data_IF_523312386471
#
_entry.id   IF_523312386471
#
_cell.length_a   1.000
_cell.length_b   1.000
_cell.length_c   1.000
_cell.angle_alpha   90.00
_cell.angle_beta   90.00
_cell.angle_gamma   90.00
#
_symmetry.space_group_name_H-M   'P 1'
#
loop_
_entity.id
_entity.type
_entity.pdbx_description
1 polymer ?
#
# COMPACT_ATOMS: atom_id res chain seq x y z
N UNK A 1 32.72 14.23 2.13
CA UNK A 1 31.33 14.57 1.98
C UNK A 1 30.32 13.39 0.79
N UNK A 2 29.80 12.24 1.33
CA UNK A 2 28.67 12.00 0.02
C UNK A 2 27.06 11.98 0.40
N UNK A 3 26.24 12.11 0.09
CA UNK A 3 25.11 11.85 0.74
C UNK A 3 24.75 10.97 -0.90
N UNK A 4 25.14 9.43 -0.60
CA UNK A 4 24.34 8.24 -1.02
C UNK A 4 23.12 8.09 -0.96
N UNK A 5 22.07 9.34 -2.21
CA UNK A 5 20.59 8.50 -1.89
C UNK A 5 20.90 6.96 -2.87
N UNK A 6 21.03 6.37 -1.63
CA UNK A 6 20.90 4.35 -2.49
C UNK A 6 19.42 4.59 -2.62
N UNK A 7 18.47 4.54 -3.92
CA UNK A 7 17.27 4.02 -3.87
C UNK A 7 17.70 2.37 -3.94
N UNK A 8 17.53 2.13 -2.84
CA UNK A 8 17.50 0.47 -2.52
C UNK A 8 15.66 0.38 -2.56
N UNK A 9 15.43 -0.49 -3.95
CA UNK A 9 14.50 -1.22 -4.51
C UNK A 9 14.50 -2.63 -3.35
N UNK A 10 15.01 -1.93 -2.08
CA UNK A 10 14.70 -3.50 -0.59
C UNK A 10 13.32 -3.66 -1.55
N UNK A 11 14.06 -5.30 -1.97
CA UNK A 11 12.57 -6.37 -1.60
C UNK A 11 11.63 -5.88 -0.13
N UNK A 12 10.56 -5.11 -0.21
CA UNK A 12 10.28 -4.73 0.91
C UNK A 12 9.43 -5.81 1.25
N UNK A 13 10.12 -6.42 2.39
CA UNK A 13 9.82 -8.11 2.85
C UNK A 13 9.16 -7.24 3.99
N UNK A 14 8.46 -6.19 4.24
CA UNK A 14 7.33 -5.99 5.29
C UNK A 14 6.14 -6.97 5.53
N UNK A 15 5.81 -6.84 7.01
CA UNK A 15 5.17 -7.96 7.13
C UNK A 15 3.53 -7.52 6.66
N UNK A 16 3.62 -6.36 6.13
CA UNK A 16 2.13 -6.02 5.72
C UNK A 16 1.78 -6.27 4.25
N UNK A 17 2.82 -6.50 3.39
CA UNK A 17 2.45 -7.39 2.01
C UNK A 17 1.63 -8.27 2.06
N UNK A 18 0.94 -7.97 1.47
CA UNK A 18 -0.60 -8.95 0.95
C UNK A 18 -1.83 -8.27 0.31
N UNK A 19 -3.12 -8.84 0.17
CA UNK A 19 -4.26 -7.98 -0.01
C UNK A 19 -4.86 -7.80 1.08
N UNK A 20 -5.13 -6.51 0.76
CA UNK A 20 -5.99 -5.52 2.10
C UNK A 20 -7.31 -5.25 1.31
N UNK A 21 -8.45 -5.54 1.81
CA UNK A 21 -9.81 -5.00 1.98
C UNK A 21 -10.79 -4.61 2.77
N UNK A 22 -11.48 -3.68 1.96
CA UNK A 22 -12.53 -2.65 2.91
C UNK A 22 -13.09 -3.83 3.80
N UNK A 23 -13.96 -3.67 4.86
CA UNK A 23 -15.11 -4.44 5.38
C UNK A 23 -16.03 -4.73 4.82
N UNK A 24 -16.71 -4.26 3.59
CA UNK A 24 -17.37 -4.17 2.81
C UNK A 24 -17.00 -5.20 1.40
N UNK A 25 -15.92 -5.78 1.43
CA UNK A 25 -15.13 -6.19 0.96
C UNK A 25 -15.19 -5.71 -1.18
N UNK A 26 -15.53 -4.68 -1.34
CA UNK A 26 -16.00 -3.73 -2.60
C UNK A 26 -14.09 -2.95 -2.68
N UNK A 27 -13.98 -2.88 -2.09
CA UNK A 27 -11.92 -2.44 -2.27
C UNK A 27 -11.57 -3.62 -2.49
N UNK A 28 -10.23 -3.59 -2.99
CA UNK A 28 -9.14 -4.78 -2.89
C UNK A 28 -7.87 -3.68 -3.22
N UNK A 29 -7.04 -3.87 -2.52
CA UNK A 29 -5.54 -3.07 -2.29
C UNK A 29 -4.32 -4.06 -2.34
N UNK A 30 -4.23 -4.68 -3.32
CA UNK A 30 -2.63 -5.03 -2.89
C UNK A 30 -1.22 -4.58 -2.86
N UNK A 31 -0.30 -4.47 -1.67
CA UNK A 31 0.83 -4.53 -1.60
C UNK A 31 1.74 -5.69 -2.17
N UNK A 32 1.98 -5.58 -3.30
CA UNK A 32 3.30 -6.41 -3.77
C UNK A 32 4.36 -6.51 -2.73
N UNK A 33 5.01 -7.16 -2.98
CA UNK A 33 6.72 -7.19 -2.75
C UNK A 33 7.67 -6.97 -3.18
N UNK A 34 7.38 -6.45 -4.03
CA UNK A 34 8.45 -5.18 -5.35
C UNK A 34 8.15 -3.84 -5.10
N UNK A 35 7.92 -3.35 -3.82
CA UNK A 35 6.86 -1.89 -3.36
C UNK A 35 6.04 -1.30 -4.08
N UNK A 36 5.47 -1.75 -4.76
CA UNK A 36 3.87 -1.52 -5.74
C UNK A 36 2.75 -1.94 -5.17
N UNK A 37 1.68 -1.16 -5.08
CA UNK A 37 0.33 -1.50 -4.75
C UNK A 37 -0.70 -1.38 -6.37
N UNK A 38 -1.29 -2.42 -5.73
CA UNK A 38 -2.53 -2.36 -7.21
C UNK A 38 -3.61 -2.24 -6.29
N UNK A 39 -4.98 -1.16 -6.55
CA UNK A 39 -6.08 -1.29 -6.05
C UNK A 39 -6.81 -1.43 -7.04
N UNK A 40 -8.08 -2.61 -6.73
CA UNK A 40 -9.51 -2.66 -7.76
C UNK A 40 -10.39 -2.04 -7.15
N UNK A 41 -11.26 -1.77 -7.36
CA UNK A 41 -12.66 -1.23 -7.29
C UNK A 41 -13.89 -1.98 -7.41
N UNK A 42 -14.25 -2.77 -6.87
CA UNK A 42 -15.71 -3.90 -7.28
C UNK A 42 -15.37 -4.82 -8.72
N UNK A 43 -15.87 -3.61 -9.93
CA UNK A 43 -15.87 -4.63 -11.06
C UNK A 43 -14.76 -3.98 -11.59
N UNK A 44 -13.52 -2.93 -11.26
CA UNK A 44 -12.98 -2.12 -12.08
C UNK A 44 -11.58 -2.74 -10.99
N UNK A 45 -10.67 -3.61 -11.65
CA UNK A 45 -9.29 -3.94 -11.68
C UNK A 45 -8.40 -3.29 -11.86
N UNK A 46 -7.70 -2.89 -11.19
CA UNK A 46 -6.10 -1.83 -11.20
C UNK A 46 -6.88 -0.83 -11.24
N UNK A 47 -7.79 -0.60 -10.32
CA UNK A 47 -8.12 1.20 -10.73
C UNK A 47 -7.07 2.13 -10.54
N UNK A 48 -6.04 1.93 -9.44
CA UNK A 48 -5.11 2.64 -9.08
C UNK A 48 -3.82 1.86 -9.07
N UNK A 49 -2.86 2.38 -9.42
CA UNK A 49 -1.31 1.77 -8.82
C UNK A 49 -0.32 2.15 -9.28
N UNK A 50 0.26 2.16 -7.93
CA UNK A 50 1.83 2.69 -8.08
C UNK A 50 2.77 2.59 -7.11
N UNK A 51 3.25 3.16 -6.55
CA UNK A 51 4.73 2.80 -5.65
C UNK A 51 4.33 3.11 -3.91
N UNK A 52 4.71 2.66 -3.14
CA UNK A 52 4.66 2.58 -2.05
C UNK A 52 5.62 2.55 -1.04
N UNK A 53 6.06 3.50 0.00
CA UNK A 53 7.17 3.23 1.23
C UNK A 53 6.57 2.97 2.43
N UNK A 54 6.63 2.53 3.26
CA UNK A 54 6.62 1.74 4.57
C UNK A 54 7.57 2.79 5.42
N UNK A 55 7.17 3.91 6.30
CA UNK A 55 8.28 4.34 7.45
C UNK A 55 7.37 3.88 8.79
N UNK A 56 7.93 2.68 9.26
CA UNK A 56 7.08 2.20 10.85
C UNK A 56 6.21 2.07 10.93
N UNK A 57 4.85 2.47 11.25
CA UNK A 57 3.85 1.80 10.76
C UNK A 57 2.59 3.11 10.37
N UNK A 58 3.12 4.21 9.17
CA UNK A 58 2.86 4.93 8.20
C UNK A 58 3.20 4.82 6.57
N UNK A 59 2.38 4.42 5.92
CA UNK A 59 2.79 4.12 4.71
C UNK A 59 2.31 5.40 3.79
N UNK A 60 3.41 5.68 2.67
CA UNK A 60 3.14 6.80 1.66
C UNK A 60 3.09 6.18 0.23
N UNK A 61 2.51 6.60 -0.77
CA UNK A 61 1.72 5.93 -1.53
C UNK A 61 2.35 7.15 -3.00
N UNK A 62 2.58 6.80 -3.83
CA UNK A 62 2.58 7.48 -5.14
C UNK A 62 1.99 7.09 -6.54
N UNK A 63 1.35 7.30 -6.61
CA UNK A 63 0.42 6.72 -7.74
C UNK A 63 1.38 7.15 -9.23
N UNK A 64 1.18 6.57 -10.41
CA UNK A 64 1.72 7.31 -11.65
C UNK A 64 1.07 8.27 -12.21
N UNK A 65 -0.28 8.47 -11.62
CA UNK A 65 -0.70 9.81 -12.43
C UNK A 65 -0.06 10.98 -11.60
N UNK A 66 0.38 10.92 -10.41
CA UNK A 66 0.84 11.96 -9.96
C UNK A 66 0.03 12.50 -8.78
N UNK A 67 -0.89 11.60 -8.14
CA UNK A 67 -1.29 11.39 -7.11
C UNK A 67 -0.13 10.79 -5.75
N UNK A 68 -0.67 11.93 -4.29
CA UNK A 68 0.48 11.28 -3.43
C UNK A 68 -0.80 10.97 -2.86
N UNK A 69 -0.86 9.60 -1.60
CA UNK A 69 -1.64 9.44 -0.57
C UNK A 69 -1.01 8.84 0.52
N UNK A 70 -1.73 8.74 1.38
CA UNK A 70 -0.52 8.36 2.99
C UNK A 70 -1.81 7.52 3.70
N UNK A 71 -1.24 6.89 4.33
CA UNK A 71 -2.54 5.98 5.23
C UNK A 71 -1.59 5.65 6.42
N UNK A 72 -1.88 4.93 7.50
CA UNK A 72 -1.21 4.03 8.57
C UNK A 72 -1.97 2.91 9.06
N UNK A 73 -0.88 2.19 9.55
CA UNK A 73 -1.30 0.86 9.92
C UNK A 73 -1.64 1.05 11.49
N UNK A 74 -2.65 1.08 11.96
CA UNK A 74 -3.47 1.08 13.35
C UNK A 74 -2.83 -0.34 13.78
N UNK A 75 -3.41 -1.53 13.23
CA UNK A 75 -2.96 -2.49 13.64
C UNK A 75 -1.96 -3.52 12.40
N UNK A 76 -1.42 -4.92 12.88
CA UNK A 76 -0.91 -5.83 11.86
C UNK A 76 -2.18 -6.13 10.68
N UNK A 77 -2.80 -5.99 10.79
CA UNK A 77 -4.44 -6.40 9.95
C UNK A 77 -5.26 -5.43 9.79
N UNK A 78 -4.86 -3.98 9.93
CA UNK A 78 -6.36 -2.71 10.25
C UNK A 78 -5.06 -1.81 9.71
N UNK A 79 -5.15 -1.09 7.97
CA UNK A 79 -4.91 -0.19 7.94
C UNK A 79 -5.77 0.94 7.36
N UNK A 80 -5.45 2.28 7.90
CA UNK A 80 -6.59 3.50 7.94
C UNK A 80 -6.00 4.46 6.42
N UNK A 81 -6.64 4.27 5.87
CA UNK A 81 -5.71 4.66 4.46
C UNK A 81 -7.02 6.07 3.76
N UNK A 82 -7.06 7.16 3.87
CA UNK A 82 -7.58 8.15 2.97
C UNK A 82 -8.97 8.07 3.36
N UNK A 83 -9.48 7.99 4.46
CA UNK A 83 -10.58 7.98 5.32
C UNK A 83 -11.39 6.50 5.14
N UNK A 84 -10.90 5.43 4.63
CA UNK A 84 -11.24 4.29 4.46
C UNK A 84 -10.17 3.25 5.43
N UNK A 85 -10.88 2.21 6.14
CA UNK A 85 -10.48 1.37 6.62
C UNK A 85 -10.51 -0.21 5.94
N UNK A 86 -8.93 -0.33 6.24
CA UNK A 86 -9.04 -1.56 5.03
C UNK A 86 -8.58 -2.88 5.91
N UNK A 87 -8.62 -4.11 5.40
CA UNK A 87 -8.18 -5.07 6.46
C UNK A 87 -7.66 -5.89 5.58
N UNK A 88 -6.36 -6.59 6.51
CA UNK A 88 -5.31 -7.51 5.82
C UNK A 88 -6.54 -9.00 5.55
N UNK A 89 -6.39 -9.04 3.81
CA UNK A 89 -7.16 -10.63 3.75
C UNK A 89 -5.93 -11.67 3.92
N UNK A 90 -6.16 -12.63 4.91
CA UNK A 90 -5.58 -13.25 5.01
C UNK A 90 -5.84 -14.39 4.26
N UNK A 91 -4.92 -15.06 3.27
CA UNK A 91 -5.20 -16.16 2.29
C UNK A 91 -5.97 -17.39 2.81
#
# INVERSE_FOLDING_TARGET
>A
MPAQSTIHSQTQNHPYVGLWVTGDGHIRHELLPTGRYDEARGNRQSAYQGRYAITGNHIDYWDDTGFTADGTFVDHDTLHHASMILYRQKP
#
